data_IF_559758937800
#
_entry.id   IF_559758937800
#
_cell.length_a   1.000
_cell.length_b   1.000
_cell.length_c   1.000
_cell.angle_alpha   90.00
_cell.angle_beta   90.00
_cell.angle_gamma   90.00
#
_symmetry.space_group_name_H-M   'P 1'
#
loop_
_entity.id
_entity.type
_entity.pdbx_description
1 polymer ?
#
# COMPACT_ATOMS: atom_id res chain seq x y z
N UNK A 1 -7.13 -3.22 -7.09
CA UNK A 1 -7.03 -1.43 -7.06
C UNK A 1 -6.70 -0.53 -7.96
N UNK A 2 -6.72 -0.39 -9.22
CA UNK A 2 -6.08 0.73 -9.91
C UNK A 2 -7.36 2.29 -9.81
N UNK A 3 -8.34 2.08 -9.11
CA UNK A 3 -8.73 3.62 -8.99
C UNK A 3 -8.39 4.33 -7.84
N UNK A 4 -7.60 2.89 -6.93
CA UNK A 4 -7.25 3.60 -5.47
C UNK A 4 -5.20 4.20 -5.62
N UNK A 5 -4.55 3.89 -6.48
CA UNK A 5 -3.77 4.35 -7.56
C UNK A 5 -3.77 5.36 -8.07
N UNK A 6 -4.65 6.18 -8.88
CA UNK A 6 -5.09 7.02 -9.46
C UNK A 6 -5.40 7.78 -8.11
N UNK A 7 -6.37 7.74 -7.13
CA UNK A 7 -6.84 8.35 -5.44
C UNK A 7 -4.89 8.92 -5.39
N UNK A 8 -4.47 7.80 -5.09
CA UNK A 8 -3.32 8.03 -4.28
C UNK A 8 -2.14 8.94 -5.16
N UNK A 9 -1.93 8.64 -6.38
CA UNK A 9 -1.11 10.05 -6.99
C UNK A 9 -1.79 11.06 -7.24
N UNK A 10 -3.13 11.54 -7.19
CA UNK A 10 -3.35 12.68 -7.45
C UNK A 10 -3.90 13.06 -5.82
N UNK A 11 -3.56 12.53 -4.77
CA UNK A 11 -3.46 13.34 -4.02
C UNK A 11 -1.84 13.42 -3.60
N UNK A 12 -1.02 12.97 -3.60
CA UNK A 12 0.24 13.14 -3.52
C UNK A 12 0.71 14.87 -4.60
N UNK A 13 0.36 14.84 -5.50
CA UNK A 13 0.28 16.12 -6.43
C UNK A 13 -0.58 17.48 -5.63
N UNK A 14 -1.16 16.77 -5.28
CA UNK A 14 -2.45 18.10 -4.70
C UNK A 14 -1.81 17.98 -3.20
N UNK A 15 -1.11 17.34 -2.44
CA UNK A 15 -0.62 18.51 -0.69
C UNK A 15 1.00 18.55 -1.59
N UNK A 16 1.56 18.04 -2.36
CA UNK A 16 2.89 18.99 -2.70
C UNK A 16 2.68 20.25 -3.22
N UNK A 17 2.00 20.21 -4.17
CA UNK A 17 1.18 21.35 -4.97
C UNK A 17 1.30 22.83 -3.69
N UNK A 18 0.74 22.10 -2.08
CA UNK A 18 0.03 23.08 -1.39
C UNK A 18 1.56 23.04 -0.47
N UNK A 19 2.11 22.16 0.20
CA UNK A 19 2.68 21.71 0.95
C UNK A 19 4.05 21.18 0.40
N UNK A 20 4.81 22.02 -0.25
CA UNK A 20 6.44 21.47 -0.83
C UNK A 20 7.46 21.45 0.31
N UNK A 21 7.32 21.66 1.37
CA UNK A 21 8.27 20.87 2.44
C UNK A 21 7.28 19.76 3.53
N UNK A 22 7.05 19.19 2.82
CA UNK A 22 5.69 18.54 3.99
C UNK A 22 7.25 17.59 4.53
N UNK A 23 7.02 17.37 5.58
CA UNK A 23 8.22 16.87 6.85
C UNK A 23 7.70 14.77 6.18
N UNK A 24 8.86 14.45 6.48
CA UNK A 24 8.96 13.20 6.04
C UNK A 24 9.43 12.74 4.24
N UNK A 25 9.16 11.50 4.40
CA UNK A 25 8.96 10.96 2.67
C UNK A 25 7.89 9.85 2.39
N UNK A 26 6.86 9.98 1.28
CA UNK A 26 5.94 9.37 0.61
C UNK A 26 6.49 8.42 -0.57
N UNK A 27 6.10 7.22 -0.28
CA UNK A 27 6.56 6.30 -1.31
C UNK A 27 5.06 5.56 -1.96
N UNK A 28 5.81 4.87 -2.80
CA UNK A 28 4.98 4.22 -3.88
C UNK A 28 5.47 2.63 -3.99
N UNK A 29 4.75 1.43 -3.24
CA UNK A 29 4.95 0.16 -3.86
C UNK A 29 4.12 -0.56 -4.41
N UNK A 30 5.00 -1.01 -5.70
CA UNK A 30 3.78 -1.47 -6.95
C UNK A 30 4.13 -2.98 -7.14
N UNK A 31 3.11 -3.09 -7.01
CA UNK A 31 3.34 -4.63 -8.25
C UNK A 31 2.68 -5.22 -8.82
N UNK A 32 2.72 -6.43 -10.27
CA UNK A 32 2.08 -6.69 -10.84
C UNK A 32 1.60 -8.10 -10.55
N UNK A 33 2.24 -8.52 -9.98
CA UNK A 33 1.66 -9.87 -9.65
C UNK A 33 1.06 -9.97 -8.01
N UNK A 34 0.13 -9.07 -8.22
CA UNK A 34 -0.85 -9.39 -6.97
C UNK A 34 -1.77 -10.51 -6.87
N UNK A 35 -2.29 -10.53 -7.73
CA UNK A 35 -3.52 -11.51 -7.95
C UNK A 35 -3.20 -12.71 -8.02
N UNK A 36 -1.60 -12.97 -8.64
CA UNK A 36 -0.94 -14.60 -8.98
C UNK A 36 -0.41 -14.73 -8.07
N UNK A 37 0.66 -15.90 -7.96
CA UNK A 37 1.42 -16.64 -7.03
C UNK A 37 2.11 -15.50 -5.94
N UNK A 38 2.58 -14.47 -6.46
CA UNK A 38 3.20 -13.43 -5.24
C UNK A 38 4.58 -13.27 -5.54
N UNK A 39 5.34 -14.67 -5.30
CA UNK A 39 6.26 -15.08 -5.23
C UNK A 39 7.63 -14.00 -5.61
N UNK A 40 7.24 -13.22 -6.58
CA UNK A 40 8.50 -12.07 -7.17
C UNK A 40 8.35 -10.80 -7.06
N UNK A 41 6.45 -10.66 -6.22
CA UNK A 41 6.48 -9.32 -6.52
C UNK A 41 6.46 -8.53 -5.15
N UNK A 42 5.60 -8.43 -4.50
CA UNK A 42 5.78 -6.78 -2.91
C UNK A 42 6.84 -7.87 -2.19
N UNK A 43 6.84 -9.37 -2.02
CA UNK A 43 7.64 -9.80 -1.36
C UNK A 43 8.92 -9.59 -1.00
N UNK A 44 9.82 -9.64 -3.05
CA UNK A 44 11.13 -8.88 -2.77
C UNK A 44 10.94 -7.84 -2.27
N UNK A 45 10.23 -6.72 -2.58
CA UNK A 45 10.88 -5.85 -2.02
C UNK A 45 10.63 -5.29 -0.64
N UNK A 46 9.88 -6.21 -0.08
CA UNK A 46 10.09 -5.82 1.32
C UNK A 46 11.15 -6.45 1.78
N UNK A 47 11.63 -7.59 1.16
CA UNK A 47 13.19 -8.21 1.73
C UNK A 47 14.64 -7.24 1.76
N UNK A 48 14.17 -6.50 0.64
CA UNK A 48 15.20 -5.47 0.58
C UNK A 48 14.81 -4.45 0.81
N UNK A 49 13.75 -4.13 1.29
CA UNK A 49 13.58 -2.67 2.20
C UNK A 49 14.00 -3.31 3.95
N UNK A 50 14.07 -4.30 4.02
CA UNK A 50 14.50 -4.51 5.36
C UNK A 50 16.28 -5.06 5.32
N UNK A 51 16.22 -5.66 4.06
CA UNK A 51 18.02 -5.41 4.40
C UNK A 51 18.89 -4.23 4.19
N UNK A 52 18.00 -3.55 3.56
CA UNK A 52 18.71 -1.63 3.39
C UNK A 52 17.94 -0.57 4.27
N UNK A 53 17.53 -1.82 5.41
CA UNK A 53 17.04 -0.59 6.56
C UNK A 53 15.68 0.69 6.46
N UNK A 54 15.41 0.35 5.22
CA UNK A 54 14.39 1.27 5.09
C UNK A 54 12.76 0.96 5.32
N UNK A 55 12.82 0.76 6.67
CA UNK A 55 11.34 0.37 7.11
C UNK A 55 10.86 1.19 6.95
N UNK A 56 9.08 1.30 6.22
CA UNK A 56 8.32 2.53 6.57
C UNK A 56 7.78 2.78 7.90
N UNK A 57 7.57 3.63 8.18
CA UNK A 57 6.79 4.14 9.35
C UNK A 57 5.41 3.80 9.46
N UNK A 58 4.43 4.19 8.21
CA UNK A 58 3.25 4.05 7.94
C UNK A 58 2.81 3.45 6.64
N UNK A 59 1.86 2.42 6.70
CA UNK A 59 1.50 1.32 5.33
C UNK A 59 0.24 1.81 5.00
N UNK A 60 -0.47 2.36 3.97
CA UNK A 60 -1.30 2.03 3.60
C UNK A 60 -1.83 1.28 1.86
N UNK A 61 -2.70 0.29 2.47
CA UNK A 61 -2.89 -0.66 1.43
C UNK A 61 -3.86 -0.16 0.55
N UNK A 62 -3.76 -0.11 -1.00
CA UNK A 62 -5.17 0.51 -1.43
C UNK A 62 -5.78 -0.86 -2.21
N UNK A 63 -5.90 -1.60 -1.49
CA UNK A 63 -7.00 -2.52 -1.75
C UNK A 63 -8.97 -2.04 -1.30
N UNK A 64 -9.81 -2.08 -1.92
CA UNK A 64 -11.00 -2.08 -1.64
C UNK A 64 -11.69 -2.94 -0.58
N UNK A 65 -11.57 -1.81 0.50
CA UNK A 65 -12.48 -2.59 1.96
C UNK A 65 -14.09 -2.22 2.08
N UNK A 66 -14.05 -1.39 1.47
CA UNK A 66 -16.02 -0.66 2.00
C UNK A 66 -16.72 -1.57 1.23
N UNK A 67 -17.96 -1.72 1.84
CA UNK A 67 -19.20 -2.88 1.42
C UNK A 67 -20.03 -1.74 0.46
N UNK A 68 -20.40 -0.83 1.55
CA UNK A 68 -21.58 -0.07 0.62
C UNK A 68 -21.68 1.57 0.80
N UNK A 69 -20.58 2.19 1.56
CA UNK A 69 -19.98 3.49 1.08
C UNK A 69 -18.76 3.62 1.57
N UNK A 70 -18.40 4.42 0.65
CA UNK A 70 -16.67 4.90 0.53
C UNK A 70 -16.17 4.98 2.25
N UNK A 71 -15.58 5.01 2.61
CA UNK A 71 -14.91 4.68 4.36
C UNK A 71 -15.77 4.53 5.00
N UNK A 72 -16.66 3.39 4.98
CA UNK A 72 -17.72 2.91 5.54
C UNK A 72 -16.81 1.34 6.41
N UNK A 73 -15.85 1.27 6.15
CA UNK A 73 -15.11 0.03 6.78
C UNK A 73 -13.89 0.19 6.08
N UNK A 74 -12.58 -0.37 7.27
CA UNK A 74 -11.01 -0.02 6.70
C UNK A 74 -10.38 -1.06 7.41
N UNK A 75 -9.26 -2.09 7.19
CA UNK A 75 -8.70 -3.02 7.43
C UNK A 75 -7.21 -2.69 7.92
N UNK A 76 -7.26 -3.25 9.34
CA UNK A 76 -6.52 -2.85 10.35
C UNK A 76 -5.78 -4.18 10.37
N UNK A 77 -5.95 -5.04 9.55
CA UNK A 77 -5.45 -6.40 9.27
C UNK A 77 -5.73 -7.82 8.50
N UNK A 78 -4.85 -8.57 8.59
CA UNK A 78 -5.91 -9.92 7.78
C UNK A 78 -5.69 -10.85 9.01
N UNK A 79 -6.58 -11.89 8.99
CA UNK A 79 -6.50 -13.07 9.51
C UNK A 79 -5.35 -13.79 8.74
N UNK A 80 -4.62 -14.47 9.86
CA UNK A 80 -3.97 -15.59 9.16
C UNK A 80 -4.11 -16.81 8.97
N UNK A 81 -4.01 -17.07 7.63
CA UNK A 81 -4.66 -18.25 7.08
C UNK A 81 -4.29 -19.65 7.46
N UNK A 82 -5.13 -19.80 8.25
CA UNK A 82 -4.47 -21.41 8.96
C UNK A 82 -4.23 -22.22 8.24
N UNK A 83 -3.17 -23.00 7.90
CA UNK A 83 -3.19 -23.79 6.78
C UNK A 83 -4.54 -25.10 6.95
N UNK A 84 -4.98 -25.17 5.75
CA UNK A 84 -6.00 -26.18 5.83
C UNK A 84 -5.54 -27.97 6.15
N UNK A 85 -5.05 -28.71 6.87
CA UNK A 85 -4.54 -29.76 6.75
C UNK A 85 -4.58 -30.71 5.58
#
# INVERSE_FOLDING_TARGET
>A
MKTSLAAFVTAIESILSTHPDLPGSIALLLTSDEEGPALDGTVRVVEWLEETGQIPDYCLVGEPTSVDQLGDTIKNGAADPCPAY
#
